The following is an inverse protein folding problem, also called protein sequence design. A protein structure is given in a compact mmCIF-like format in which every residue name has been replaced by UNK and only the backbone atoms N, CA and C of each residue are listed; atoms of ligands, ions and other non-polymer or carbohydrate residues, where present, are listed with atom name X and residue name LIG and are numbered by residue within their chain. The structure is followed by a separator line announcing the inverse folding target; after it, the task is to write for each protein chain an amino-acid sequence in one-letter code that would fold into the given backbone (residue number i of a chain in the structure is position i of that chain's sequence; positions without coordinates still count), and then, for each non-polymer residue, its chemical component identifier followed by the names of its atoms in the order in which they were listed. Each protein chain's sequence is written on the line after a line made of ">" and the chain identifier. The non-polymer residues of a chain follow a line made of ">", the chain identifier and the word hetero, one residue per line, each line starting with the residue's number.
data_IF_442005586573
#
_entry.id   IF_442005586573
#
_cell.length_a   1.000
_cell.length_b   1.000
_cell.length_c   1.000
_cell.angle_alpha   90.00
_cell.angle_beta   90.00
_cell.angle_gamma   90.00
#
_symmetry.space_group_name_H-M   'P 1'
#
loop_
_entity.id
_entity.type
_entity.pdbx_description
1 polymer ?
#
# COMPACT_ATOMS: atom_id res chain seq x y z
N UNK A 1 -3.36 8.92 -12.52
CA UNK A 1 -2.67 7.37 -12.07
C UNK A 1 -2.04 8.29 -10.63
N UNK A 2 -2.19 7.15 -9.59
CA UNK A 2 -1.90 7.57 -8.16
C UNK A 2 -0.53 7.32 -8.35
N UNK A 3 -0.57 7.85 -6.88
CA UNK A 3 1.21 7.56 -6.27
C UNK A 3 1.33 6.96 -4.61
N UNK A 4 2.18 6.46 -4.71
CA UNK A 4 2.83 6.06 -2.89
C UNK A 4 2.81 7.49 -2.08
N UNK A 5 2.09 7.64 -1.16
CA UNK A 5 2.25 8.66 -0.27
C UNK A 5 2.13 8.14 1.17
N UNK A 6 2.66 8.79 2.07
CA UNK A 6 2.90 8.42 3.69
C UNK A 6 2.48 9.55 4.67
N UNK A 7 1.69 8.97 5.62
CA UNK A 7 1.81 9.53 7.14
C UNK A 7 2.31 9.39 7.99
N UNK A 8 3.38 10.11 8.75
CA UNK A 8 4.75 10.25 9.17
C UNK A 8 4.34 9.75 10.62
N UNK A 9 5.43 8.88 11.33
CA UNK A 9 4.86 8.40 12.85
C UNK A 9 4.12 9.69 13.92
N UNK A 10 4.39 10.71 13.79
CA UNK A 10 4.02 11.36 14.56
C UNK A 10 2.38 11.81 14.77
N UNK A 11 1.92 11.70 13.63
CA UNK A 11 0.64 11.62 12.97
C UNK A 11 -0.26 9.90 13.54
N UNK A 12 0.28 9.02 13.50
CA UNK A 12 -0.16 7.60 13.93
C UNK A 12 0.07 7.03 15.48
N UNK A 13 -0.18 8.19 16.23
CA UNK A 13 0.04 7.47 17.85
C UNK A 13 1.30 6.76 18.13
N UNK A 14 2.29 7.25 16.68
CA UNK A 14 3.89 5.88 17.30
C UNK A 14 3.84 4.68 16.67
N UNK A 15 2.90 4.02 15.96
CA UNK A 15 2.75 3.23 16.11
C UNK A 15 3.58 2.46 14.87
N UNK A 16 3.52 3.25 13.92
CA UNK A 16 4.20 3.31 12.10
C UNK A 16 3.92 4.36 11.14
N UNK A 17 4.80 4.32 10.28
CA UNK A 17 4.30 5.17 9.00
C UNK A 17 3.52 4.44 8.24
N UNK A 18 2.42 5.27 8.30
CA UNK A 18 1.13 4.39 7.39
C UNK A 18 1.29 5.07 5.89
N UNK A 19 1.37 3.82 4.82
CA UNK A 19 1.58 3.97 3.42
C UNK A 19 0.08 3.48 2.91
N UNK A 20 -0.35 4.39 1.70
CA UNK A 20 -1.59 4.54 1.02
C UNK A 20 -1.35 5.44 -0.65
N UNK A 21 -2.03 5.20 -1.25
CA UNK A 21 -2.26 5.41 -2.93
C UNK A 21 -3.52 6.62 -2.85
N UNK A 22 -2.75 7.34 -3.64
CA UNK A 22 -3.56 8.70 -4.02
C UNK A 22 -3.44 9.19 -5.06
N UNK A 23 -4.42 10.11 -5.79
CA UNK A 23 -3.54 11.03 -6.80
C UNK A 23 -3.03 11.70 -6.47
N UNK A 24 -3.31 12.63 -5.44
CA UNK A 24 -2.59 14.17 -4.82
C UNK A 24 -2.04 14.26 -3.44
N UNK A 25 -2.16 13.05 -3.17
CA UNK A 25 -1.87 12.86 -1.69
C UNK A 25 -2.70 13.07 -0.53
N UNK A 26 -4.15 13.25 -0.58
CA UNK A 26 -5.11 12.88 -0.06
C UNK A 26 -5.40 12.44 0.61
N UNK A 27 -5.78 11.62 1.98
CA UNK A 27 -6.00 10.44 2.59
C UNK A 27 -7.25 10.51 2.16
N UNK A 28 -8.27 10.74 2.40
CA UNK A 28 -9.87 10.79 2.19
C UNK A 28 -9.90 10.79 1.20
N UNK A 29 -9.20 10.87 0.21
CA UNK A 29 -9.04 10.10 -1.63
C UNK A 29 -7.86 9.21 -1.58
N UNK A 30 -7.74 7.87 -1.09
CA UNK A 30 -7.46 7.03 -1.19
C UNK A 30 -7.53 5.20 -0.86
N UNK A 31 -6.71 4.47 -1.24
CA UNK A 31 -6.58 2.73 -1.00
C UNK A 31 -5.36 2.66 -0.54
N UNK A 32 -5.76 1.93 0.67
CA UNK A 32 -4.52 1.55 1.57
C UNK A 32 -4.72 -0.08 2.02
N UNK A 33 -3.78 -0.71 2.86
CA UNK A 33 -4.12 -1.97 3.55
C UNK A 33 -3.67 -1.88 5.08
N UNK A 34 -4.82 -2.55 5.80
CA UNK A 34 -4.91 -2.46 7.16
C UNK A 34 -5.52 -4.00 7.69
N UNK A 35 -5.80 -3.99 8.89
CA UNK A 35 -5.78 -5.27 9.80
C UNK A 35 -7.05 -6.04 9.25
N UNK A 36 -7.84 -5.08 8.50
CA UNK A 36 -9.66 -5.29 7.76
C UNK A 36 -9.27 -6.01 6.26
N UNK A 37 -8.19 -5.73 5.83
CA UNK A 37 -7.93 -5.52 4.70
C UNK A 37 -7.79 -4.43 3.94
N UNK A 38 -8.46 -4.20 2.99
CA UNK A 38 -8.34 -3.03 1.51
C UNK A 38 -8.77 -2.04 2.39
N UNK A 39 -8.21 -0.89 2.52
CA UNK A 39 -8.87 0.41 3.03
C UNK A 39 -8.86 1.44 1.77
N UNK A 40 -10.77 1.93 1.98
CA UNK A 40 -10.97 2.39 0.62
C UNK A 40 -11.32 3.84 1.04
N UNK A 41 -11.29 4.72 0.67
CA UNK A 41 -11.58 6.03 1.32
C UNK A 41 -12.23 7.09 -0.23
N UNK A 42 -13.34 7.41 -0.58
CA UNK A 42 -13.44 8.46 -1.43
C UNK A 42 -13.74 7.43 -2.76
N UNK A 43 -12.99 7.71 -4.10
CA UNK A 43 -13.65 7.58 -4.92
C UNK A 43 -11.96 7.65 -5.48
N UNK A 44 -11.11 6.68 -4.95
CA UNK A 44 -9.66 6.53 -5.98
C UNK A 44 -9.71 5.92 -7.49
N UNK A 45 -9.26 6.91 -8.50
CA UNK A 45 -9.60 6.55 -9.77
C UNK A 45 -7.77 5.77 -9.70
N UNK A 46 -8.25 4.46 -9.62
CA UNK A 46 -7.50 3.49 -10.17
C UNK A 46 -7.02 2.81 -11.68
N UNK A 47 -5.89 2.31 -12.25
CA UNK A 47 -5.78 1.88 -13.39
C UNK A 47 -6.32 0.60 -13.20
N UNK A 48 -6.66 -0.23 -14.06
CA UNK A 48 -7.13 -1.91 -14.20
C UNK A 48 -6.02 -2.41 -13.71
N UNK A 49 -4.79 -2.21 -14.01
CA UNK A 49 -3.70 -3.00 -13.16
C UNK A 49 -3.43 -2.87 -11.73
N UNK A 50 -3.94 -1.49 -11.20
CA UNK A 50 -4.17 -1.42 -10.18
C UNK A 50 -4.90 -2.12 -8.90
N UNK A 51 -6.22 -1.89 -9.73
CA UNK A 51 -7.45 -2.48 -9.52
C UNK A 51 -7.25 -4.37 -9.11
N UNK A 52 -6.62 -4.71 -10.29
CA UNK A 52 -6.78 -6.22 -10.25
C UNK A 52 -5.85 -6.64 -9.06
N UNK A 53 -4.42 -5.70 -8.99
CA UNK A 53 -3.32 -6.01 -7.63
C UNK A 53 -4.24 -5.72 -6.34
N UNK A 54 -5.09 -4.58 -6.32
CA UNK A 54 -5.27 -3.99 -5.08
C UNK A 54 -6.45 -5.93 -4.86
N UNK A 55 -7.41 -6.15 -5.42
CA UNK A 55 -8.16 -7.56 -5.60
C UNK A 55 -7.56 -8.76 -5.52
N UNK A 56 -6.17 -9.33 -6.04
CA UNK A 56 -5.67 -10.25 -5.62
C UNK A 56 -4.68 -10.15 -4.47
N UNK A 57 -4.12 -8.99 -3.89
CA UNK A 57 -3.47 -9.18 -3.05
C UNK A 57 -3.26 -10.50 -1.61
N UNK A 58 -4.43 -10.05 -1.21
CA UNK A 58 -5.11 -10.28 -0.31
C UNK A 58 -4.82 -12.35 -0.27
N UNK A 59 -5.01 -12.43 -1.50
CA UNK A 59 -4.71 -14.06 -1.64
C UNK A 59 -3.77 -14.43 -1.77
N UNK A 60 -2.77 -13.17 -2.61
CA UNK A 60 -0.90 -14.05 -2.68
C UNK A 60 -0.54 -13.64 -1.78
N UNK A 61 -0.78 -12.48 -0.76
CA UNK A 61 -0.09 -12.40 0.51
C UNK A 61 -0.22 -12.88 2.11
N UNK A 62 -1.82 -13.11 2.15
CA UNK A 62 -2.57 -13.28 2.66
C UNK A 62 -3.26 -11.85 3.92
N UNK A 63 -3.22 -12.41 5.31
CA UNK A 63 -3.84 -11.49 6.18
C UNK A 63 -2.67 -10.43 6.75
N UNK A 64 -3.41 -9.01 6.83
CA UNK A 64 -2.02 -7.57 7.38
C UNK A 64 -1.40 -8.64 8.52
N UNK A 65 -0.13 -8.14 8.14
CA UNK A 65 1.21 -8.51 9.16
C UNK A 65 1.54 -7.21 9.20
N UNK A 66 2.28 -6.57 10.29
CA UNK A 66 3.01 -4.98 10.78
C UNK A 66 4.40 -5.26 9.64
N UNK A 67 5.10 -6.76 9.77
CA UNK A 67 6.34 -6.71 9.93
C UNK A 67 6.37 -7.65 7.69
N UNK A 68 5.23 -8.03 7.37
CA UNK A 68 5.63 -8.62 6.17
C UNK A 68 4.04 -8.82 5.50
N UNK A 69 3.25 -8.25 5.58
CA UNK A 69 2.54 -7.60 4.91
C UNK A 69 1.46 -6.53 5.22
N UNK A 70 2.68 -5.24 5.23
CA UNK A 70 1.82 -4.49 5.41
C UNK A 70 1.53 -3.23 4.75
N UNK A 71 0.98 -2.04 5.37
CA UNK A 71 0.99 -0.54 4.26
C UNK A 71 1.84 -0.32 3.28
N UNK A 72 2.94 -0.58 3.49
CA UNK A 72 4.14 -0.26 2.91
C UNK A 72 4.34 -1.10 1.55
N UNK A 73 4.17 -2.30 1.60
CA UNK A 73 4.45 -3.61 0.68
C UNK A 73 2.96 -3.45 -0.11
N UNK A 74 1.77 -3.36 0.61
CA UNK A 74 0.41 -3.07 -0.72
C UNK A 74 0.92 -2.28 -1.81
N UNK A 75 1.44 -0.77 -1.17
CA UNK A 75 0.85 0.30 -1.78
C UNK A 75 2.34 0.25 -2.56
N UNK A 76 3.22 -0.92 -2.55
CA UNK A 76 4.61 -0.85 -3.68
C UNK A 76 3.78 -1.85 -4.48
N UNK A 77 3.09 -3.07 -4.17
CA UNK A 77 3.12 -4.31 -4.67
C UNK A 77 1.66 -3.45 -5.67
N UNK A 78 0.69 -2.79 -5.62
CA UNK A 78 -0.34 -2.45 -6.72
C UNK A 78 0.57 -1.52 -7.33
N UNK A 79 1.58 -0.69 -7.12
CA UNK A 79 2.10 0.59 -7.82
C UNK A 79 2.97 -0.50 -9.19
N UNK A 80 3.99 -1.72 -8.72
CA UNK A 80 4.90 -2.20 -9.37
C UNK A 80 4.81 -2.99 -9.67
N UNK A 81 3.84 -4.03 -9.28
CA UNK A 81 3.25 -5.62 -9.30
C UNK A 81 4.85 -6.15 -9.13
N UNK A 82 5.59 -5.73 -7.96
CA UNK A 82 6.74 -6.94 -7.70
C UNK A 82 6.53 -7.48 -5.88
N UNK A 83 7.19 -8.41 -5.90
CA UNK A 83 6.69 -9.07 -4.33
C UNK A 83 7.65 -8.32 -3.80
N UNK A 84 7.29 -8.66 -2.06
CA UNK A 84 8.61 -7.90 -1.08
C UNK A 84 9.69 -8.59 -1.45
N UNK A 85 10.04 -10.09 -2.02
CA UNK A 85 11.24 -10.48 -2.22
C UNK A 85 11.75 -9.58 -3.50
N UNK A 86 11.48 -9.31 -4.27
CA UNK A 86 11.57 -8.39 -5.67
C UNK A 86 12.24 -6.80 -5.20
N UNK A 87 11.56 -6.35 -4.19
CA UNK A 87 11.61 -5.23 -3.26
C UNK A 87 12.84 -4.84 -2.49
N UNK A 88 12.76 -5.91 -1.92
CA UNK A 88 14.07 -6.37 -1.04
C UNK A 88 15.46 -6.19 -1.44
N UNK A 89 15.31 -6.79 -2.94
CA UNK A 89 16.58 -7.27 -3.92
C UNK A 89 17.00 -5.63 -4.12
N UNK A 90 16.00 -4.92 -4.75
CA UNK A 90 16.53 -3.81 -5.22
C UNK A 90 16.45 -2.37 -4.19
N UNK A 91 16.03 -2.78 -2.64
CA UNK A 91 16.56 -1.38 -1.81
C UNK A 91 17.86 -2.42 -1.66
N UNK A 92 18.44 -3.65 -1.73
CA UNK A 92 19.70 -3.62 -0.99
C UNK A 92 20.74 -2.79 -2.03
N UNK A 93 20.30 -2.65 -3.07
CA UNK A 93 21.74 -2.39 -4.19
C UNK A 93 21.31 -0.60 -4.90
N UNK A 94 21.16 0.12 -3.87
CA UNK A 94 21.07 1.45 -3.93
C UNK A 94 21.51 1.94 -2.63
#
# INVERSE_FOLDING_TARGET
>A
MVSIYSIPIDSTLGIARHYYLSKDGNFNNSVGWGSAGVERNGTVELTEKELQRVHEYADLFGQYNIHSNNCEMFAWYVKTGQSQLQQMFQLNHL
#
